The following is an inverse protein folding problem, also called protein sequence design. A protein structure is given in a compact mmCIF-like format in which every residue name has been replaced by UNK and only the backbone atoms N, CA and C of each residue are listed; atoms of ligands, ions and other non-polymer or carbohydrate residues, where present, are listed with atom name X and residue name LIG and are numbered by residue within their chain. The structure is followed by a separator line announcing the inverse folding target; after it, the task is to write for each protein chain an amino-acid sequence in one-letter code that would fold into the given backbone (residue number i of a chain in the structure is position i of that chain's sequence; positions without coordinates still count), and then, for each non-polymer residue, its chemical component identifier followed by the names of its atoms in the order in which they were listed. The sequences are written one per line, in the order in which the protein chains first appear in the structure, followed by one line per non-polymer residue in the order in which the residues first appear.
data_IF_256825829646
#
_entry.id   IF_256825829646
#
_cell.length_a   1.000
_cell.length_b   1.000
_cell.length_c   1.000
_cell.angle_alpha   90.00
_cell.angle_beta   90.00
_cell.angle_gamma   90.00
#
_symmetry.space_group_name_H-M   'P 1'
#
loop_
_entity.id
_entity.type
_entity.pdbx_description
1 polymer ?
#
# COMPACT_ATOMS: atom_id res chain seq x y z
N UNK A 1 70.83 -13.74 -20.85
CA UNK A 1 70.57 -15.61 -19.96
C UNK A 1 69.55 -14.49 -18.84
N UNK A 2 68.46 -15.16 -18.95
CA UNK A 2 67.39 -15.15 -17.79
C UNK A 2 67.22 -13.50 -16.91
N UNK A 3 65.88 -13.08 -17.22
CA UNK A 3 64.73 -13.89 -17.00
C UNK A 3 64.43 -13.55 -15.49
N UNK A 4 63.68 -12.09 -15.23
CA UNK A 4 62.52 -12.49 -14.09
C UNK A 4 61.35 -11.51 -14.06
N UNK A 5 59.92 -11.60 -14.62
CA UNK A 5 58.88 -10.80 -14.88
C UNK A 5 57.80 -11.45 -13.92
N UNK A 6 57.79 -11.06 -12.54
CA UNK A 6 56.99 -11.77 -11.63
C UNK A 6 55.75 -11.23 -11.88
N UNK A 7 54.37 -11.55 -12.43
CA UNK A 7 52.95 -11.24 -12.59
C UNK A 7 52.33 -12.10 -11.00
N UNK A 8 52.11 -11.34 -10.61
CA UNK A 8 51.21 -11.37 -9.41
C UNK A 8 49.43 -11.97 -9.86
N UNK A 9 48.71 -12.47 -10.42
CA UNK A 9 47.99 -13.55 -10.18
C UNK A 9 46.84 -13.06 -9.72
N UNK A 10 46.32 -11.58 -9.03
CA UNK A 10 45.22 -11.19 -8.20
C UNK A 10 43.87 -12.50 -8.36
N UNK A 11 43.52 -13.32 -8.05
CA UNK A 11 42.43 -14.16 -8.53
C UNK A 11 41.46 -13.83 -7.70
N UNK A 12 40.24 -12.87 -8.29
CA UNK A 12 39.05 -12.26 -7.67
C UNK A 12 38.10 -12.76 -7.12
N UNK A 13 37.64 -13.11 -6.12
CA UNK A 13 36.39 -13.57 -5.72
C UNK A 13 35.57 -12.69 -6.10
N UNK A 14 34.42 -12.92 -6.83
CA UNK A 14 33.25 -13.01 -7.38
C UNK A 14 32.49 -13.54 -6.40
N UNK A 15 31.66 -12.41 -5.39
CA UNK A 15 30.70 -13.04 -4.62
C UNK A 15 29.71 -13.15 -5.12
N UNK A 16 28.82 -14.29 -5.83
CA UNK A 16 27.33 -14.30 -6.27
C UNK A 16 26.68 -14.15 -5.03
N UNK A 17 25.79 -13.12 -4.84
CA UNK A 17 24.94 -12.79 -4.20
C UNK A 17 23.69 -13.51 -5.34
N UNK A 18 23.29 -14.46 -4.62
CA UNK A 18 22.03 -15.07 -4.90
C UNK A 18 20.78 -14.36 -4.44
N UNK A 19 20.17 -13.69 -5.01
CA UNK A 19 19.08 -13.00 -4.81
C UNK A 19 17.97 -14.34 -4.90
N UNK A 20 17.44 -14.45 -3.61
CA UNK A 20 16.33 -15.50 -3.49
C UNK A 20 14.87 -14.28 -3.86
N UNK A 21 14.73 -14.31 -5.18
CA UNK A 21 12.95 -13.84 -5.94
C UNK A 21 12.13 -14.74 -4.75
N UNK A 22 11.81 -14.41 -3.15
CA UNK A 22 10.27 -14.92 -3.27
C UNK A 22 9.00 -14.90 -4.10
N UNK A 23 9.02 -15.70 -4.56
CA UNK A 23 7.49 -16.00 -4.96
C UNK A 23 6.48 -15.64 -3.81
N UNK A 24 5.63 -14.40 -4.39
CA UNK A 24 4.66 -14.24 -3.35
C UNK A 24 4.11 -15.47 -2.76
N UNK A 25 3.89 -15.55 -1.12
CA UNK A 25 3.08 -16.76 -1.01
C UNK A 25 1.69 -16.49 -1.34
N UNK A 26 0.64 -16.74 -1.92
CA UNK A 26 -0.72 -17.24 -2.11
C UNK A 26 -1.75 -18.07 -1.23
N UNK A 27 -2.08 -17.62 0.14
CA UNK A 27 -2.45 -18.40 1.21
C UNK A 27 -4.56 -18.92 0.29
N UNK A 28 -4.46 -17.98 -0.56
CA UNK A 28 -5.68 -17.83 -0.74
C UNK A 28 -6.15 -17.96 -1.71
N UNK A 29 -6.37 -18.67 -3.19
CA UNK A 29 -6.54 -18.46 -4.13
C UNK A 29 -7.55 -18.58 -4.92
N UNK A 30 -8.12 -18.11 -6.43
CA UNK A 30 -8.72 -18.51 -7.12
C UNK A 30 -8.82 -18.22 -8.30
N UNK A 31 -9.44 -19.54 -9.19
CA UNK A 31 -9.32 -19.91 -10.66
C UNK A 31 -10.34 -19.26 -11.10
N UNK A 32 -9.47 -18.26 -11.65
CA UNK A 32 -10.87 -17.86 -13.31
C UNK A 32 -11.80 -18.16 -13.95
N UNK A 33 -12.72 -17.84 -13.78
CA UNK A 33 -14.02 -18.55 -14.84
C UNK A 33 -14.34 -17.75 -15.92
N UNK A 34 -14.42 -17.92 -17.22
CA UNK A 34 -15.05 -17.47 -18.55
C UNK A 34 -16.45 -16.70 -17.81
N UNK A 35 -16.47 -14.91 -17.49
CA UNK A 35 -16.75 -14.32 -18.02
C UNK A 35 -16.94 -13.27 -16.32
N UNK A 36 -16.03 -13.63 -15.64
CA UNK A 36 -15.73 -13.48 -14.52
C UNK A 36 -15.00 -11.84 -14.54
N UNK A 37 -15.60 -11.15 -13.27
CA UNK A 37 -15.01 -9.64 -13.21
C UNK A 37 -15.01 -9.47 -11.79
N UNK A 38 -13.84 -8.53 -11.34
CA UNK A 38 -13.28 -8.46 -10.19
C UNK A 38 -14.27 -8.17 -9.10
N UNK A 39 -15.18 -7.53 -9.15
CA UNK A 39 -16.07 -7.14 -8.21
C UNK A 39 -17.44 -8.84 -7.70
N UNK A 40 -17.55 -9.29 -9.09
CA UNK A 40 -18.38 -10.57 -8.98
C UNK A 40 -17.40 -11.36 -8.57
N UNK A 41 -16.11 -12.11 -8.36
CA UNK A 41 -14.98 -12.79 -7.76
C UNK A 41 -14.68 -12.08 -6.72
N UNK A 42 -14.26 -10.81 -6.18
CA UNK A 42 -14.84 -10.38 -5.09
C UNK A 42 -16.12 -10.30 -3.42
N UNK A 43 -17.21 -10.98 -4.36
CA UNK A 43 -18.39 -10.79 -4.04
C UNK A 43 -18.54 -12.24 -3.70
N UNK A 44 -18.08 -12.53 -4.31
CA UNK A 44 -18.57 -14.64 -4.02
C UNK A 44 -17.18 -15.27 -2.93
N UNK A 45 -16.21 -14.25 -3.12
CA UNK A 45 -15.21 -15.04 -2.60
C UNK A 45 -14.64 -14.31 -0.89
N UNK A 46 -15.66 -13.14 -0.46
CA UNK A 46 -15.19 -12.05 0.69
C UNK A 46 -13.88 -11.73 0.68
N UNK A 47 -13.54 -10.96 -0.35
CA UNK A 47 -11.90 -10.23 -0.33
C UNK A 47 -12.84 -9.11 -0.83
N UNK A 48 -11.95 -8.02 -0.48
CA UNK A 48 -12.41 -6.75 -1.21
C UNK A 48 -11.71 -6.70 -2.71
N UNK A 49 -12.42 -5.61 -3.32
CA UNK A 49 -12.07 -5.44 -4.56
C UNK A 49 -10.34 -4.49 -4.76
N UNK A 50 -10.49 -3.57 -3.85
CA UNK A 50 -8.57 -3.22 -3.48
C UNK A 50 -7.85 -4.50 -3.14
N UNK A 51 -8.32 -5.60 -2.85
CA UNK A 51 -7.52 -6.24 -1.99
C UNK A 51 -6.82 -7.21 -3.05
N UNK A 52 -7.86 -7.54 -3.91
CA UNK A 52 -8.15 -8.26 -5.29
C UNK A 52 -6.99 -7.90 -6.05
N UNK A 53 -7.17 -6.38 -5.92
CA UNK A 53 -6.45 -5.81 -7.22
C UNK A 53 -4.64 -5.95 -6.98
N UNK A 54 -4.54 -5.45 -5.49
CA UNK A 54 -3.32 -5.30 -5.09
C UNK A 54 -2.79 -6.35 -4.93
N UNK A 55 -3.41 -7.66 -4.93
CA UNK A 55 -2.45 -8.48 -4.60
C UNK A 55 -2.07 -9.71 -6.27
N UNK A 56 -2.72 -8.77 -7.05
CA UNK A 56 -2.01 -9.63 -7.81
C UNK A 56 -1.76 -8.56 -9.02
N UNK A 57 -0.66 -7.51 -8.78
CA UNK A 57 -0.03 -6.49 -9.58
C UNK A 57 0.43 -7.43 -10.92
N UNK A 58 0.18 -6.08 -11.91
CA UNK A 58 0.39 -6.36 -13.07
C UNK A 58 -0.07 -7.76 -13.87
N UNK A 59 -0.96 -8.56 -13.35
CA UNK A 59 -1.59 -9.40 -13.51
C UNK A 59 -3.33 -9.08 -13.51
N UNK A 60 -3.94 -8.09 -12.68
CA UNK A 60 -4.82 -7.56 -12.86
C UNK A 60 -4.74 -5.71 -13.79
N UNK A 61 -5.27 -5.72 -15.08
CA UNK A 61 -5.17 -3.99 -15.11
C UNK A 61 -6.41 -3.64 -14.53
N UNK A 62 -6.18 -1.50 -14.47
CA UNK A 62 -6.78 -0.86 -14.19
C UNK A 62 -8.39 -0.92 -13.88
N UNK A 63 -9.02 -1.62 -15.07
CA UNK A 63 -10.42 -1.58 -15.67
C UNK A 63 -10.60 -3.27 -15.51
N UNK A 64 -10.17 -4.65 -14.57
CA UNK A 64 -10.42 -5.61 -14.93
C UNK A 64 -10.75 -6.16 -16.19
N UNK A 65 -10.26 -5.58 -16.90
CA UNK A 65 -10.74 -6.78 -18.34
C UNK A 65 -9.95 -7.32 -18.98
N UNK A 66 -8.79 -7.75 -18.38
CA UNK A 66 -7.83 -8.71 -19.01
C UNK A 66 -7.72 -10.21 -18.05
N UNK A 67 -8.50 -10.44 -17.14
CA UNK A 67 -8.81 -11.69 -16.85
C UNK A 67 -9.18 -13.20 -17.81
N UNK A 68 -7.90 -13.75 -17.82
CA UNK A 68 -7.76 -14.90 -18.75
C UNK A 68 -9.32 -16.32 -17.96
N UNK A 69 -10.08 -16.95 -18.12
CA UNK A 69 -10.14 -18.13 -17.92
C UNK A 69 -9.18 -19.25 -17.28
N UNK A 70 -9.29 -20.04 -16.39
CA UNK A 70 -7.87 -20.63 -15.76
C UNK A 70 -6.90 -19.88 -15.43
N UNK A 71 -6.69 -18.62 -15.20
CA UNK A 71 -5.62 -17.71 -14.36
C UNK A 71 -6.12 -18.39 -12.88
N UNK A 72 -5.08 -18.15 -12.63
CA UNK A 72 -5.08 -18.35 -10.91
C UNK A 72 -4.43 -17.14 -10.24
N UNK A 73 -5.31 -16.00 -9.28
CA UNK A 73 -5.34 -14.94 -8.74
C UNK A 73 -4.94 -15.56 -7.21
N UNK A 74 -4.05 -14.44 -6.87
CA UNK A 74 -4.18 -14.43 -5.41
C UNK A 74 -5.43 -13.87 -4.74
N UNK A 75 -5.88 -14.31 -3.76
CA UNK A 75 -6.91 -13.15 -2.81
C UNK A 75 -6.07 -13.01 -1.73
N UNK A 76 -5.65 -13.40 -1.03
CA UNK A 76 -4.46 -13.61 0.34
C UNK A 76 -3.20 -13.75 -0.02
N UNK A 77 -2.48 -13.22 -0.07
CA UNK A 77 -0.88 -13.79 0.34
C UNK A 77 -0.64 -14.77 1.79
N UNK A 78 -1.52 -13.80 2.99
CA UNK A 78 -1.32 -14.60 4.07
C UNK A 78 -2.46 -14.11 4.85
N UNK A 79 -2.70 -15.23 6.06
CA UNK A 79 -3.84 -15.18 6.88
C UNK A 79 -3.85 -13.53 7.50
N UNK A 80 -3.00 -12.70 8.32
CA UNK A 80 -2.76 -11.53 8.61
C UNK A 80 -3.36 -9.83 7.56
N UNK A 81 -3.33 -10.59 6.62
CA UNK A 81 -3.81 -9.45 5.08
C UNK A 81 -5.06 -9.58 4.70
N UNK A 82 -5.50 -11.09 4.79
CA UNK A 82 -6.91 -11.35 4.41
C UNK A 82 -8.24 -10.60 5.07
N UNK A 83 -8.71 -9.80 4.26
CA UNK A 83 -10.07 -9.42 4.84
C UNK A 83 -11.45 -10.41 4.09
N UNK A 84 -11.72 -11.21 5.19
CA UNK A 84 -13.00 -11.87 4.71
C UNK A 84 -14.34 -11.06 5.82
N UNK A 85 -14.00 -10.27 6.24
CA UNK A 85 -15.49 -9.63 6.62
C UNK A 85 -15.75 -8.44 5.36
N UNK A 86 -16.53 -8.39 4.91
CA UNK A 86 -16.25 -7.28 3.31
C UNK A 86 -18.01 -7.14 3.13
N UNK A 87 -18.30 -6.14 2.82
CA UNK A 87 -19.31 -4.78 2.15
C UNK A 87 -20.14 -4.84 1.02
N UNK A 88 -20.53 -4.88 0.37
CA UNK A 88 -21.03 -4.66 -1.01
C UNK A 88 -21.75 -3.55 -1.26
N UNK A 89 -21.17 -2.92 -2.33
CA UNK A 89 -21.82 -1.31 -2.23
C UNK A 89 -23.26 -1.55 -2.90
N UNK A 90 -24.23 -1.31 -1.99
CA UNK A 90 -25.38 -0.26 -2.38
C UNK A 90 -25.36 0.79 -2.80
N UNK A 91 -27.10 1.07 -3.35
CA UNK A 91 -27.30 2.35 -3.78
C UNK A 91 -27.90 3.06 -2.59
N UNK A 92 -27.29 4.38 -2.01
CA UNK A 92 -27.49 5.24 -0.89
C UNK A 92 -26.88 5.00 -0.37
N UNK A 93 -25.51 4.27 -0.43
CA UNK A 93 -24.81 3.85 0.97
C UNK A 93 -23.95 4.76 1.05
N UNK A 94 -23.09 5.18 2.31
CA UNK A 94 -22.50 6.42 2.26
C UNK A 94 -21.46 5.37 3.58
N UNK A 95 -20.38 6.30 3.54
CA UNK A 95 -18.91 5.64 4.39
C UNK A 95 -19.66 5.65 5.73
N UNK A 96 -20.34 6.76 6.38
CA UNK A 96 -21.39 6.37 8.12
C UNK A 96 -22.09 5.34 7.86
N UNK A 97 -22.97 5.34 7.13
CA UNK A 97 -23.52 4.43 7.19
C UNK A 97 -23.09 3.08 7.03
N UNK A 98 -22.08 2.67 6.72
CA UNK A 98 -21.08 1.53 6.23
C UNK A 98 -20.27 0.96 7.74
N UNK A 99 -19.68 2.05 7.81
CA UNK A 99 -19.22 2.31 9.06
C UNK A 99 -20.09 2.04 10.77
N UNK A 100 -21.21 2.38 10.46
CA UNK A 100 -22.08 2.13 11.49
C UNK A 100 -22.39 0.96 11.44
N UNK A 101 -23.25 0.06 10.69
CA UNK A 101 -23.24 -0.87 10.50
C UNK A 101 -22.21 -1.98 10.54
N UNK A 102 -21.54 -1.75 10.11
CA UNK A 102 -20.23 -2.92 10.97
C UNK A 102 -18.85 -2.37 12.03
N UNK A 103 -19.75 -1.67 12.81
CA UNK A 103 -19.62 -1.16 13.85
C UNK A 103 -17.86 -1.05 13.78
N UNK A 104 -16.92 -0.59 12.59
CA UNK A 104 -15.60 -0.07 12.80
C UNK A 104 -15.57 1.28 12.69
N UNK A 105 -14.38 1.57 13.32
CA UNK A 105 -13.13 2.33 13.09
C UNK A 105 -12.94 3.74 11.27
N UNK A 106 -13.36 4.42 11.65
CA UNK A 106 -13.08 5.17 9.98
C UNK A 106 -11.84 5.18 9.33
N UNK A 107 -10.72 4.92 10.35
CA UNK A 107 -9.25 5.17 10.30
C UNK A 107 -8.61 3.92 9.60
N UNK A 108 -9.80 2.40 10.65
CA UNK A 108 -9.24 1.62 9.81
C UNK A 108 -9.70 0.66 8.77
N UNK A 109 -10.99 1.31 8.32
CA UNK A 109 -12.12 1.64 7.45
C UNK A 109 -10.60 1.76 6.34
N UNK A 110 -10.46 3.41 5.88
CA UNK A 110 -9.63 3.72 4.82
C UNK A 110 -8.46 3.27 4.86
N UNK A 111 -7.79 2.77 6.09
CA UNK A 111 -6.44 1.78 5.63
C UNK A 111 -6.68 0.32 5.01
N UNK A 112 -7.91 0.28 5.05
CA UNK A 112 -8.43 -1.77 4.43
C UNK A 112 -8.63 -0.73 3.43
N UNK A 113 -9.49 0.47 3.11
CA UNK A 113 -10.49 0.75 1.77
C UNK A 113 -9.19 2.05 1.52
N UNK A 114 -7.82 1.92 1.10
CA UNK A 114 -7.14 3.51 0.33
C UNK A 114 -7.75 3.99 -0.70
N UNK A 115 -8.15 3.42 -1.35
CA UNK A 115 -9.20 3.83 -2.61
C UNK A 115 -10.04 4.50 -2.46
N UNK A 116 -11.05 4.23 -1.15
CA UNK A 116 -12.20 5.64 -0.90
C UNK A 116 -11.57 6.49 -0.27
N UNK A 117 -12.32 7.49 -1.36
CA UNK A 117 -11.85 9.14 -0.62
C UNK A 117 -12.77 9.52 0.88
N UNK A 118 -12.05 10.08 1.44
CA UNK A 118 -12.83 10.26 2.80
C UNK A 118 -14.63 10.99 2.59
N UNK A 119 -14.51 11.83 1.06
CA UNK A 119 -16.04 12.04 1.20
C UNK A 119 -17.28 11.05 0.61
N UNK A 120 -16.40 9.34 0.81
CA UNK A 120 -17.62 8.50 0.28
C UNK A 120 -18.18 8.36 -1.23
N UNK A 121 -17.53 9.80 -2.01
CA UNK A 121 -18.17 9.98 -3.11
C UNK A 121 -17.72 9.19 -4.31
N UNK A 122 -16.66 8.57 -4.15
CA UNK A 122 -16.43 7.55 -4.88
C UNK A 122 -16.08 6.17 -5.08
N UNK A 123 -17.23 5.68 -4.23
CA UNK A 123 -17.68 4.13 -4.35
C UNK A 123 -18.91 4.04 -5.44
N UNK A 124 -18.98 2.69 -5.46
CA UNK A 124 -19.73 2.41 -6.56
C UNK A 124 -20.83 0.93 -6.60
N UNK A 125 -22.02 0.86 -7.07
CA UNK A 125 -22.43 -0.05 -6.81
C UNK A 125 -22.36 -1.20 -7.36
N UNK A 126 -22.22 -2.73 -6.56
CA UNK A 126 -21.35 -3.97 -6.55
C UNK A 126 -19.91 -3.64 -6.40
N UNK A 127 -19.23 -2.52 -6.09
CA UNK A 127 -17.77 -2.59 -5.40
C UNK A 127 -17.81 -3.29 -3.89
N UNK A 128 -16.66 -4.18 -3.98
CA UNK A 128 -16.51 -5.06 -2.47
C UNK A 128 -16.03 -4.16 -1.74
N UNK A 129 -15.79 -3.50 -0.52
CA UNK A 129 -15.29 -3.40 0.55
C UNK A 129 -14.97 -3.88 1.41
N UNK A 130 -13.55 -3.74 2.31
CA UNK A 130 -13.04 -4.53 3.87
C UNK A 130 -13.59 -3.73 4.82
N UNK A 131 -14.79 -4.60 5.88
CA UNK A 131 -15.19 -4.09 6.89
C UNK A 131 -14.68 -4.82 7.99
N UNK A 132 -13.53 -5.29 8.22
CA UNK A 132 -12.91 -6.24 9.08
C UNK A 132 -12.62 -5.07 10.17
N UNK A 133 -12.77 -4.92 11.47
CA UNK A 133 -12.00 -4.19 12.83
C UNK A 133 -11.02 -4.39 12.77
N UNK A 134 -9.67 -5.29 11.82
CA UNK A 134 -8.56 -4.62 12.27
C UNK A 134 -7.74 -4.62 10.86
N UNK A 135 -6.53 -4.15 10.79
CA UNK A 135 -5.91 -3.69 9.75
C UNK A 135 -5.46 -4.94 8.93
N UNK A 136 -5.98 -4.76 7.51
CA UNK A 136 -5.91 -5.96 6.79
C UNK A 136 -5.02 -5.34 5.41
N UNK A 137 -3.96 -4.32 5.54
CA UNK A 137 -3.98 -4.11 4.38
C UNK A 137 -2.87 -4.68 3.15
N UNK A 138 -2.98 -5.17 2.44
CA UNK A 138 -1.85 -5.38 1.43
C UNK A 138 -0.84 -4.76 0.94
N UNK A 139 0.27 -5.22 0.75
CA UNK A 139 1.65 -4.02 0.47
C UNK A 139 1.21 -3.78 -0.98
N UNK A 140 1.44 -2.10 -0.62
CA UNK A 140 1.77 -1.35 -1.94
C UNK A 140 1.68 -2.15 -3.01
N UNK A 141 0.68 -1.98 -4.59
CA UNK A 141 1.56 -2.58 -5.11
C UNK A 141 2.41 -1.91 -6.10
N UNK A 142 2.49 -0.48 -6.08
CA UNK A 142 4.07 0.30 -6.11
C UNK A 142 3.10 0.75 -8.49
N UNK A 143 1.97 -0.08 -8.47
CA UNK A 143 1.30 0.25 -9.97
C UNK A 143 0.38 0.71 -9.97
N UNK A 144 -0.59 1.01 -11.05
CA UNK A 144 -1.95 1.27 -11.27
C UNK A 144 -2.40 0.36 -10.98
N UNK A 145 -4.00 0.04 -10.10
CA UNK A 145 -4.59 -1.15 -9.73
C UNK A 145 -6.08 -0.82 -9.95
N UNK A 146 -6.70 -1.71 -9.79
CA UNK A 146 -8.32 -1.55 -9.97
C UNK A 146 -9.07 -1.16 -9.26
N UNK A 147 -9.03 0.42 -8.99
CA UNK A 147 -9.57 0.89 -7.28
C UNK A 147 -10.28 2.27 -7.83
N UNK A 148 -10.60 2.32 -9.14
CA UNK A 148 -11.43 3.38 -9.62
C UNK A 148 -13.29 2.30 -10.38
N UNK A 149 -13.59 3.73 -10.08
CA UNK A 149 -15.37 2.67 -10.71
C UNK A 149 -15.03 2.84 -12.19
N UNK A 150 -15.31 1.61 -12.29
CA UNK A 150 -16.05 1.45 -14.08
C UNK A 150 -16.81 2.66 -14.62
N UNK A 151 -16.12 2.66 -16.26
CA UNK A 151 -16.54 4.00 -17.14
C UNK A 151 -17.72 3.49 -17.13
N UNK A 152 -19.08 4.30 -16.88
CA UNK A 152 -20.47 4.36 -16.80
C UNK A 152 -20.97 3.44 -15.43
N UNK A 153 -20.34 3.25 -14.05
CA UNK A 153 -20.86 2.64 -12.95
C UNK A 153 -21.72 3.30 -12.42
N UNK A 154 -22.77 2.92 -11.62
CA UNK A 154 -23.65 3.94 -10.81
C UNK A 154 -22.75 4.09 -9.05
N UNK A 155 -22.68 5.43 -9.56
CA UNK A 155 -21.95 5.87 -7.56
C UNK A 155 -22.88 5.48 -6.73
N UNK A 156 -22.75 5.16 -5.71
CA UNK A 156 -23.60 4.71 -4.19
C UNK A 156 -24.16 6.10 -4.42
N UNK A 157 -24.13 7.62 -4.62
CA UNK A 157 -24.71 8.55 -4.48
C UNK A 157 -25.81 8.48 -5.75
N UNK A 158 -26.09 7.86 -6.82
CA UNK A 158 -26.94 7.95 -7.59
C UNK A 158 -25.98 8.16 -9.03
N UNK A 159 -24.79 9.46 -9.21
CA UNK A 159 -24.19 9.69 -10.00
C UNK A 159 -23.69 8.86 -11.06
N UNK A 160 -23.22 8.97 -12.11
CA UNK A 160 -22.78 8.17 -12.99
C UNK A 160 -21.15 8.32 -13.17
N UNK A 161 -20.32 7.28 -12.86
CA UNK A 161 -19.17 7.34 -12.91
C UNK A 161 -18.23 8.00 -14.27
N UNK A 162 -18.11 8.93 -14.39
CA UNK A 162 -17.40 9.60 -15.57
C UNK A 162 -16.02 8.76 -15.87
N UNK A 163 -16.05 8.41 -17.37
CA UNK A 163 -14.64 7.62 -17.05
C UNK A 163 -13.50 8.23 -16.81
N UNK A 164 -12.45 7.52 -15.78
CA UNK A 164 -11.14 8.52 -15.54
C UNK A 164 -10.48 9.24 -17.03
N UNK A 165 -10.40 10.21 -16.68
CA UNK A 165 -9.55 11.08 -18.02
C UNK A 165 -8.25 9.97 -18.13
N UNK A 166 -8.36 9.50 -19.15
CA UNK A 166 -7.29 8.74 -19.78
C UNK A 166 -5.74 8.93 -19.30
N UNK A 167 -5.05 8.34 -18.63
CA UNK A 167 -3.96 8.95 -18.64
C UNK A 167 -3.25 8.15 -19.53
N UNK A 168 -2.90 8.94 -20.49
CA UNK A 168 -1.82 8.52 -21.48
C UNK A 168 -0.92 7.87 -21.31
N UNK A 169 -0.16 6.76 -21.17
CA UNK A 169 0.30 6.47 -20.67
C UNK A 169 1.98 7.62 -20.95
N UNK A 170 2.33 8.23 -19.51
CA UNK A 170 3.52 8.89 -19.58
C UNK A 170 4.74 7.96 -19.16
N UNK A 171 5.42 7.20 -20.77
CA UNK A 171 6.67 6.92 -20.95
C UNK A 171 7.02 8.11 -20.51
N UNK A 172 7.47 8.26 -19.04
CA UNK A 172 8.37 9.08 -18.84
C UNK A 172 9.93 7.86 -19.41
N UNK A 173 10.21 8.14 -20.47
CA UNK A 173 11.29 7.56 -20.98
C UNK A 173 12.16 7.72 -19.96
N UNK A 174 12.91 6.67 -18.60
CA UNK A 174 14.18 6.99 -18.38
C UNK A 174 15.29 6.79 -19.03
N UNK A 175 15.84 8.15 -19.29
CA UNK A 175 16.70 8.65 -20.18
C UNK A 175 17.90 7.88 -19.61
N UNK A 176 18.51 6.89 -20.14
CA UNK A 176 19.86 6.15 -20.06
C UNK A 176 20.28 7.39 -19.31
N UNK A 177 20.54 7.31 -18.50
CA UNK A 177 21.98 8.28 -17.88
C UNK A 177 23.03 7.10 -17.71
N UNK A 178 23.80 7.89 -18.90
CA UNK A 178 25.24 6.89 -19.19
C UNK A 178 25.57 6.85 -17.37
N UNK A 179 25.90 5.87 -17.23
CA UNK A 179 26.59 5.90 -15.61
C UNK A 179 28.00 6.82 -15.97
N UNK A 180 28.46 7.77 -15.96
CA UNK A 180 29.34 8.49 -15.41
C UNK A 180 30.08 7.85 -14.47
N UNK A 181 31.37 7.63 -14.18
CA UNK A 181 32.13 7.85 -13.04
C UNK A 181 32.35 8.33 -12.42
N UNK A 182 32.25 8.16 -10.96
CA UNK A 182 32.58 9.47 -9.55
C UNK A 182 33.88 9.45 -9.84
N UNK A 183 34.34 10.45 -9.58
CA UNK A 183 35.41 10.82 -9.50
C UNK A 183 35.86 10.30 -7.89
N UNK A 184 36.85 9.50 -7.91
CA UNK A 184 37.52 9.26 -6.89
C UNK A 184 37.93 10.34 -5.94
N UNK A 185 37.06 10.69 -4.58
CA UNK A 185 37.28 11.11 -3.35
C UNK A 185 38.68 10.49 -2.64
N UNK A 186 39.79 11.58 -2.50
CA UNK A 186 41.17 11.04 -1.73
C UNK A 186 40.53 11.56 -0.64
N UNK A 187 40.82 10.48 0.25
CA UNK A 187 40.61 11.21 2.01
C UNK A 187 41.82 11.34 2.23
N UNK A 188 41.37 12.42 2.99
CA UNK A 188 42.39 13.29 4.20
C UNK A 188 41.72 13.43 5.71
N UNK A 189 42.41 13.30 6.86
CA UNK A 189 41.98 12.99 7.85
C UNK A 189 41.58 14.26 8.66
N UNK A 190 40.62 13.77 9.58
CA UNK A 190 39.46 14.38 10.36
C UNK A 190 40.58 15.60 11.65
N UNK A 191 39.65 16.55 11.99
CA UNK A 191 39.75 17.11 13.18
C UNK A 191 38.42 17.28 13.94
N UNK A 192 38.18 16.60 15.33
CA UNK A 192 37.32 16.75 15.85
C UNK A 192 36.58 18.00 16.81
N UNK A 193 35.46 17.85 16.66
CA UNK A 193 34.76 19.06 17.53
C UNK A 193 33.74 18.12 17.75
N UNK A 194 33.90 17.85 18.95
CA UNK A 194 32.26 17.37 19.92
C UNK A 194 31.37 18.47 20.59
N UNK A 195 30.41 18.76 20.23
CA UNK A 195 29.20 19.61 20.60
C UNK A 195 28.62 18.39 21.79
N UNK A 196 28.66 18.70 22.97
CA UNK A 196 27.33 18.65 24.32
C UNK A 196 26.28 18.33 23.74
N UNK A 197 24.78 17.73 23.90
CA UNK A 197 23.92 17.68 24.67
C UNK A 197 23.73 17.18 25.99
N UNK A 198 24.15 18.12 26.73
CA UNK A 198 23.50 18.18 28.14
C UNK A 198 22.28 17.94 28.63
N UNK A 199 22.70 16.23 28.93
CA UNK A 199 21.62 15.84 30.42
C UNK A 199 21.73 16.50 31.31
N UNK A 200 20.14 16.89 31.64
CA UNK A 200 19.94 18.08 32.64
C UNK A 200 19.48 17.27 33.52
N UNK A 201 19.35 16.66 34.83
CA UNK A 201 18.70 15.51 35.65
C UNK A 201 17.15 16.25 36.21
N UNK A 202 16.56 15.43 36.67
CA UNK A 202 15.20 15.09 37.14
C UNK A 202 15.10 15.42 38.64
N UNK A 203 14.49 16.28 38.17
CA UNK A 203 13.26 16.54 40.27
C UNK A 203 11.87 16.21 39.91
N UNK A 204 11.79 15.79 40.95
CA UNK A 204 11.14 14.78 41.64
C UNK A 204 9.29 15.61 41.61
N UNK A 205 8.74 14.39 40.46
CA UNK A 205 7.33 14.87 40.39
C UNK A 205 6.79 13.59 41.61
N UNK A 206 6.13 13.70 42.58
CA UNK A 206 5.69 13.38 43.70
C UNK A 206 3.98 13.29 43.33
N UNK A 207 3.81 11.78 42.89
CA UNK A 207 2.26 11.15 42.94
C UNK A 207 1.41 11.57 44.27
N UNK A 208 0.95 12.64 43.94
CA UNK A 208 -0.50 13.72 44.69
C UNK A 208 -1.30 12.62 44.37
N UNK A 209 -1.97 11.37 44.61
CA UNK A 209 -3.48 11.33 44.52
C UNK A 209 -4.40 12.27 45.59
N UNK A 210 -5.10 12.72 44.11
CA UNK A 210 -6.28 13.35 44.41
C UNK A 210 -7.85 13.61 43.06
N UNK A 211 -8.78 13.59 43.84
CA UNK A 211 -10.01 13.50 42.82
C UNK A 211 -10.27 14.41 42.56
N UNK A 212 -11.39 14.41 40.82
CA UNK A 212 -12.07 15.65 40.67
C UNK A 212 -11.15 16.38 39.46
N UNK A 213 -12.07 16.53 38.14
CA UNK A 213 -12.97 16.74 37.37
C UNK A 213 -12.63 18.46 37.73
N UNK A 214 -12.98 18.72 36.52
CA UNK A 214 -13.17 20.38 35.83
C UNK A 214 -11.79 21.13 35.09
N UNK A 215 -12.21 21.79 33.90
CA UNK A 215 -12.13 22.52 33.00
C UNK A 215 -10.49 22.72 32.65
N UNK A 216 -10.98 22.51 31.27
CA UNK A 216 -10.17 22.86 29.98
C UNK A 216 -10.20 24.27 29.71
N UNK A 217 -9.02 24.72 29.84
CA UNK A 217 -9.46 26.58 28.76
C UNK A 217 -8.64 26.22 28.30
N UNK A 218 -9.21 27.09 26.62
CA UNK A 218 -8.47 26.96 25.46
C UNK A 218 -7.44 27.76 25.09
N UNK A 219 -6.96 26.82 23.89
CA UNK A 219 -5.62 27.83 23.70
C UNK A 219 -6.36 28.92 22.60
N UNK A 220 -6.40 30.33 23.28
CA UNK A 220 -5.69 31.69 22.34
C UNK A 220 -5.01 32.56 23.51
N UNK A 221 -4.52 33.07 22.37
CA UNK A 221 -3.40 34.25 23.00
C UNK A 221 -2.08 33.53 23.36
N UNK A 222 -1.09 33.22 22.57
CA UNK A 222 0.06 33.70 22.93
C UNK A 222 0.88 34.70 21.18
N UNK A 223 1.03 36.28 21.62
CA UNK A 223 2.00 36.93 20.76
C UNK A 223 3.29 36.20 20.37
#
# INVERSE_FOLDING_TARGET
MFASRSTLALASLAALFAQTVYAAECSRSYKVKAGDYCDAISAANNVSTYQLAANNPGTINPTCTNLQPDSTLCLSPSPSEDCTTTHIVVPNDTCTGILSAAQINGTIFHLNNPQVNDDCTNIYVGEVLCVGGEVRVPKDPGVPIHTAPPAGAELANGATATAPPAVKPTTTAVAATTSQAAPAVTAAPGEEDEEDCDEDDGDDIEVVDGPGNEDLPFCDELE
#
